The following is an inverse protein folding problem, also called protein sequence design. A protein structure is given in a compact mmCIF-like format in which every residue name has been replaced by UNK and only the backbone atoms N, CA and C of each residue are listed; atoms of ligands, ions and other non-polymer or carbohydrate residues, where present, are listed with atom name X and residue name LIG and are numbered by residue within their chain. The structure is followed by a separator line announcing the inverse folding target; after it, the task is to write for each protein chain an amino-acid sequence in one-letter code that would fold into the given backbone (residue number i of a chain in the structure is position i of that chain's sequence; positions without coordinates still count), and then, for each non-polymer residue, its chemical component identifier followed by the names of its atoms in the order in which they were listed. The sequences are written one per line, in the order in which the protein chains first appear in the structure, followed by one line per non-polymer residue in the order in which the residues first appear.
data_IF_553348006707
#
_entry.id   IF_553348006707
#
_cell.length_a   1.000
_cell.length_b   1.000
_cell.length_c   1.000
_cell.angle_alpha   90.00
_cell.angle_beta   90.00
_cell.angle_gamma   90.00
#
_symmetry.space_group_name_H-M   'P 1'
#
loop_
_entity.id
_entity.type
_entity.pdbx_description
1 polymer ?
#
# COMPACT_ATOMS: atom_id res chain seq x y z
N UNK A 1 6.50 0.83 2.41
CA UNK A 1 5.52 0.98 3.86
C UNK A 1 4.62 -0.46 3.51
N UNK A 2 4.27 -1.13 4.64
CA UNK A 2 3.54 -1.80 4.19
C UNK A 2 1.70 -2.11 3.70
N UNK A 3 2.06 -2.90 2.76
CA UNK A 3 0.81 -2.45 2.28
C UNK A 3 -0.67 -3.22 2.07
N UNK A 4 -0.38 -4.25 2.57
CA UNK A 4 -1.22 -5.56 3.28
C UNK A 4 -1.53 -5.72 4.62
N UNK A 5 -2.31 -5.92 5.41
CA UNK A 5 -2.32 -6.60 6.83
C UNK A 5 -2.12 -7.92 7.05
N UNK A 6 -1.39 -8.76 7.47
CA UNK A 6 -1.12 -10.10 7.31
C UNK A 6 -2.86 -10.87 7.64
N UNK A 7 -3.22 -10.42 8.28
CA UNK A 7 -5.03 -10.66 8.42
C UNK A 7 -5.55 -10.94 7.42
N UNK A 8 -5.28 -9.96 6.11
CA UNK A 8 -5.71 -10.36 5.10
C UNK A 8 -5.47 -10.90 4.51
N UNK A 9 -4.56 -11.39 4.52
CA UNK A 9 -3.58 -12.59 3.50
C UNK A 9 -4.37 -13.86 4.26
N UNK A 10 -3.59 -14.15 5.91
CA UNK A 10 -4.29 -15.30 6.91
C UNK A 10 -5.41 -15.57 6.24
N UNK A 11 -6.63 -14.69 6.06
CA UNK A 11 -8.33 -14.49 5.98
C UNK A 11 -8.22 -15.42 4.55
N UNK A 12 -7.75 -14.85 3.75
CA UNK A 12 -7.85 -15.31 2.21
C UNK A 12 -7.20 -16.38 2.21
N UNK A 13 -6.13 -16.50 2.62
CA UNK A 13 -5.77 -18.39 2.60
C UNK A 13 -6.02 -19.81 3.20
N UNK A 14 -7.06 -19.14 4.49
CA UNK A 14 -7.78 -19.98 5.16
C UNK A 14 -9.21 -20.01 3.89
N UNK A 15 -10.16 -18.99 3.68
CA UNK A 15 -11.10 -18.99 2.52
C UNK A 15 -10.78 -20.36 1.40
N UNK A 16 -9.79 -20.57 0.81
CA UNK A 16 -9.36 -20.49 -0.39
C UNK A 16 -8.66 -22.22 -0.31
N UNK A 17 -8.33 -22.56 1.21
CA UNK A 17 -7.94 -23.79 1.62
C UNK A 17 -5.95 -23.98 1.24
N UNK A 18 -5.63 -22.43 1.37
CA UNK A 18 -4.30 -22.78 1.61
C UNK A 18 -3.69 -22.59 2.90
N UNK A 19 -2.74 -23.41 2.98
CA UNK A 19 -1.93 -23.53 4.54
C UNK A 19 -0.58 -22.96 4.63
N UNK A 20 0.27 -22.81 5.64
CA UNK A 20 1.20 -22.29 6.20
C UNK A 20 1.53 -20.93 5.61
N UNK A 21 1.18 -19.84 5.80
CA UNK A 21 1.60 -18.35 5.47
C UNK A 21 2.88 -18.45 5.79
N UNK A 22 3.98 -18.11 4.79
CA UNK A 22 5.36 -17.85 5.43
C UNK A 22 5.61 -16.06 4.32
N UNK A 23 5.78 -15.44 5.56
CA UNK A 23 6.02 -13.74 5.19
C UNK A 23 7.75 -13.50 4.98
N UNK A 24 7.97 -13.49 3.61
CA UNK A 24 9.19 -13.50 3.40
C UNK A 24 9.96 -12.31 3.64
N UNK A 25 9.72 -11.19 2.83
CA UNK A 25 9.27 -9.50 2.59
C UNK A 25 8.64 -8.73 2.14
N UNK A 26 8.54 -7.62 2.57
CA UNK A 26 7.23 -6.45 2.79
C UNK A 26 6.51 -6.70 1.24
N UNK A 27 5.27 -7.21 1.40
CA UNK A 27 4.09 -7.83 0.60
C UNK A 27 4.34 -9.06 0.05
N UNK A 28 5.21 -9.60 0.05
CA UNK A 28 5.90 -10.90 -0.54
C UNK A 28 5.34 -12.54 0.24
N UNK A 29 3.95 -12.63 -0.01
CA UNK A 29 3.63 -13.27 1.13
C UNK A 29 3.51 -14.99 0.11
N UNK A 30 4.01 -16.22 0.74
CA UNK A 30 3.80 -17.65 0.37
C UNK A 30 3.05 -18.31 1.33
N UNK A 31 2.39 -19.47 0.28
CA UNK A 31 1.70 -20.57 1.09
C UNK A 31 1.74 -21.68 0.25
N UNK A 32 1.19 -22.11 1.24
CA UNK A 32 0.91 -24.15 0.36
C UNK A 32 -0.62 -24.08 -0.34
N UNK A 33 -0.59 -23.90 -1.86
CA UNK A 33 -2.21 -24.47 -2.52
C UNK A 33 -2.13 -25.19 -1.91
N UNK A 34 -3.88 -26.03 -2.05
CA UNK A 34 -4.22 -27.14 -1.78
C UNK A 34 -3.86 -28.26 -2.46
N UNK A 35 -3.17 -29.60 -1.42
CA UNK A 35 -2.68 -30.42 -2.24
C UNK A 35 -1.08 -29.99 -2.72
N UNK A 36 -0.82 -28.89 -2.98
CA UNK A 36 0.70 -29.27 -3.26
C UNK A 36 1.78 -29.26 -1.81
N UNK A 37 2.72 -29.44 -2.22
CA UNK A 37 3.51 -30.47 -1.09
C UNK A 37 4.93 -28.94 -1.72
N UNK A 38 4.90 -27.73 -2.03
CA UNK A 38 6.09 -26.50 -2.22
C UNK A 38 5.11 -25.84 -2.00
N UNK A 39 5.80 -24.49 -1.03
CA UNK A 39 5.00 -23.37 -1.02
C UNK A 39 5.08 -22.56 -2.13
N UNK A 40 3.81 -22.09 -2.78
CA UNK A 40 4.22 -20.98 -4.02
C UNK A 40 3.38 -19.56 -3.53
N UNK A 41 3.98 -18.64 -4.42
CA UNK A 41 3.87 -17.19 -4.19
C UNK A 41 2.52 -16.87 -4.33
N UNK A 42 1.69 -15.92 -3.61
CA UNK A 42 0.38 -15.69 -3.56
C UNK A 42 0.08 -14.88 -4.99
N UNK A 43 -0.50 -15.00 -5.71
CA UNK A 43 -0.14 -14.49 -6.84
C UNK A 43 -0.53 -12.73 -6.78
N UNK A 44 0.04 -12.13 -7.19
CA UNK A 44 -0.24 -10.23 -7.47
C UNK A 44 -1.62 -10.13 -7.75
N UNK A 45 -2.42 -10.97 -8.63
CA UNK A 45 -3.68 -10.35 -8.96
C UNK A 45 -4.66 -10.60 -7.48
N UNK A 46 -4.19 -11.43 -7.15
CA UNK A 46 -5.29 -11.97 -5.83
C UNK A 46 -4.67 -10.36 -4.50
N UNK A 47 -3.57 -10.59 -4.22
CA UNK A 47 -3.23 -9.51 -3.63
C UNK A 47 -4.00 -8.16 -3.57
N UNK A 48 -3.92 -7.85 -5.11
CA UNK A 48 -4.59 -6.90 -5.69
C UNK A 48 -6.07 -6.73 -4.93
N UNK A 49 -6.87 -8.03 -5.29
CA UNK A 49 -8.12 -7.78 -5.08
C UNK A 49 -8.52 -7.96 -3.25
N UNK A 50 -7.61 -8.51 -2.57
CA UNK A 50 -7.64 -8.52 -1.08
C UNK A 50 -7.43 -7.24 -0.44
N UNK A 51 -6.47 -6.11 -1.13
CA UNK A 51 -6.47 -4.70 -1.29
C UNK A 51 -7.92 -4.07 -1.84
N UNK A 52 -8.25 -4.67 -2.66
CA UNK A 52 -9.50 -3.89 -3.03
C UNK A 52 -10.66 -3.91 -2.37
N UNK A 53 -10.62 -5.33 -1.81
CA UNK A 53 -11.58 -5.42 -0.66
C UNK A 53 -11.57 -4.95 0.84
N UNK A 54 -10.50 -4.75 1.21
CA UNK A 54 -10.32 -4.62 2.58
C UNK A 54 -9.59 -2.90 2.62
N UNK A 55 -9.34 -2.17 1.64
CA UNK A 55 -8.98 -0.72 1.68
C UNK A 55 -7.74 -0.38 1.74
N UNK A 56 -7.13 0.93 2.09
CA UNK A 56 -5.92 1.02 2.32
C UNK A 56 -5.33 0.73 3.84
N UNK A 57 -4.20 0.74 4.37
CA UNK A 57 -3.63 0.05 5.66
C UNK A 57 -3.66 1.48 6.45
N UNK A 58 -3.47 1.32 7.83
CA UNK A 58 -3.53 2.51 8.09
C UNK A 58 -2.24 3.29 8.03
N UNK A 59 -0.64 2.58 8.08
CA UNK A 59 0.04 3.80 7.70
C UNK A 59 -0.06 4.15 6.11
N UNK A 60 -1.10 3.68 5.47
CA UNK A 60 -0.83 3.80 3.97
C UNK A 60 -1.93 5.63 3.70
N UNK A 61 -2.96 4.98 5.27
CA UNK A 61 -3.85 6.28 5.24
C UNK A 61 -3.74 7.15 6.32
N UNK A 62 -2.24 7.15 7.12
CA UNK A 62 -1.09 8.25 7.75
C UNK A 62 -0.93 9.26 6.36
N UNK A 63 0.02 8.27 5.55
CA UNK A 63 0.91 9.39 4.55
C UNK A 63 -0.35 10.03 3.41
N UNK A 64 -1.19 9.59 3.19
CA UNK A 64 -2.51 9.96 2.85
C UNK A 64 -3.00 11.07 2.95
N UNK A 65 -3.25 11.30 4.90
CA UNK A 65 -3.70 12.62 5.22
C UNK A 65 -2.52 13.58 5.21
N UNK A 66 -1.37 13.02 6.01
CA UNK A 66 0.18 13.71 5.52
C UNK A 66 -0.07 14.74 4.49
N UNK A 67 -0.43 14.22 3.28
CA UNK A 67 0.17 14.76 2.31
C UNK A 67 -0.66 15.74 1.65
N UNK A 68 -2.29 15.47 1.97
CA UNK A 68 -3.37 16.34 2.45
C UNK A 68 -2.99 17.71 3.07
N UNK A 69 -2.59 17.59 4.61
CA UNK A 69 -2.74 18.33 5.22
C UNK A 69 -1.44 19.51 5.02
N UNK A 70 0.07 18.69 4.24
CA UNK A 70 0.87 19.89 3.62
C UNK A 70 0.54 20.03 2.52
N UNK A 71 -0.46 19.73 1.53
CA UNK A 71 -0.97 20.78 0.63
C UNK A 71 -1.81 21.90 1.31
N UNK A 72 -2.69 21.64 2.26
CA UNK A 72 -3.41 22.93 2.73
C UNK A 72 -2.56 23.81 3.57
N UNK A 73 -1.50 23.25 4.28
CA UNK A 73 -0.54 24.31 4.22
C UNK A 73 0.06 24.95 3.61
N UNK A 74 0.91 24.50 2.59
CA UNK A 74 1.22 24.82 1.22
C UNK A 74 0.29 26.30 0.77
N UNK A 75 -1.21 25.64 0.51
CA UNK A 75 -1.80 26.59 -0.03
C UNK A 75 -2.09 28.01 0.25
N UNK A 76 -2.04 27.99 2.37
CA UNK A 76 -1.84 29.36 2.89
C UNK A 76 -0.62 29.83 2.80
N UNK A 77 0.34 29.19 2.80
CA UNK A 77 1.73 29.81 2.98
C UNK A 77 1.86 30.55 1.49
N UNK A 78 1.26 30.03 -0.02
CA UNK A 78 1.39 30.55 -1.01
C UNK A 78 0.40 31.97 -0.61
N UNK A 79 -0.49 31.54 -0.11
CA UNK A 79 -1.33 33.01 -0.20
C UNK A 79 -0.76 33.91 0.49
N UNK A 80 -0.06 33.70 1.56
CA UNK A 80 0.27 34.39 2.48
C UNK A 80 1.87 35.26 1.88
N UNK A 81 2.59 34.32 1.37
CA UNK A 81 4.15 35.24 0.39
C UNK A 81 3.91 35.44 -0.80
N UNK A 82 2.20 35.26 -1.34
CA UNK A 82 2.10 35.48 -2.66
C UNK A 82 3.30 34.97 -4.04
N UNK A 83 3.67 33.82 -3.38
CA UNK A 83 4.75 32.96 -4.53
C UNK A 83 4.22 31.58 -4.70
N UNK A 84 4.75 30.90 -5.88
CA UNK A 84 4.17 29.61 -6.42
C UNK A 84 5.01 28.72 -5.85
N UNK A 85 5.98 29.00 -4.96
CA UNK A 85 6.70 27.75 -4.71
C UNK A 85 6.57 26.79 -3.68
N UNK A 86 5.70 27.25 -2.78
CA UNK A 86 5.42 26.16 -1.89
C UNK A 86 4.21 25.44 -2.33
N UNK A 87 3.36 25.76 -3.09
CA UNK A 87 2.44 24.88 -4.01
C UNK A 87 3.32 23.87 -4.84
N UNK A 88 4.32 24.11 -5.78
CA UNK A 88 5.18 23.36 -6.23
C UNK A 88 5.56 22.16 -5.41
N UNK A 89 6.16 22.29 -4.36
CA UNK A 89 6.88 21.78 -3.41
C UNK A 89 5.87 20.81 -2.85
N UNK A 90 4.60 21.39 -2.54
CA UNK A 90 3.59 20.34 -2.36
C UNK A 90 3.39 19.15 -3.17
N UNK A 91 3.32 19.87 -4.23
CA UNK A 91 2.90 18.93 -5.54
C UNK A 91 4.07 17.94 -5.66
N UNK A 92 5.12 18.35 -5.62
CA UNK A 92 6.68 17.44 -5.74
C UNK A 92 6.33 16.48 -4.53
N UNK A 93 5.93 16.70 -3.42
CA UNK A 93 5.74 15.50 -2.29
C UNK A 93 4.47 14.79 -2.38
N UNK A 94 3.82 15.35 -3.07
CA UNK A 94 2.49 14.27 -3.24
C UNK A 94 3.00 13.36 -4.46
N UNK A 95 3.55 14.30 -5.55
CA UNK A 95 4.03 12.55 -6.47
C UNK A 95 5.11 11.85 -5.76
N UNK A 96 5.60 12.00 -4.79
CA UNK A 96 7.08 11.20 -4.31
C UNK A 96 5.88 9.93 -3.60
N UNK A 97 4.63 10.55 -2.85
CA UNK A 97 3.94 9.55 -1.41
C UNK A 97 2.89 9.04 -2.13
N UNK A 98 2.48 9.55 -3.58
CA UNK A 98 1.76 8.82 -4.64
C UNK A 98 2.88 7.31 -5.56
N UNK A 99 3.60 7.43 -5.72
CA UNK A 99 4.92 6.51 -6.18
C UNK A 99 5.25 5.59 -4.81
N UNK A 100 4.89 6.37 -3.68
CA UNK A 100 5.70 4.91 -2.31
C UNK A 100 4.01 4.23 -1.90
N UNK A 101 3.19 4.76 -2.47
CA UNK A 101 1.70 4.02 -2.14
C UNK A 101 1.38 2.98 -3.10
N UNK A 102 2.17 3.18 -4.58
CA UNK A 102 2.03 1.79 -5.67
C UNK A 102 2.82 0.92 -5.25
N UNK A 103 2.13 -0.24 -5.12
CA UNK A 103 2.33 -1.47 -5.20
C UNK A 103 3.00 -2.43 -6.48
N UNK A 104 4.29 -2.44 -6.18
CA UNK A 104 5.27 -3.07 -7.33
C UNK A 104 4.55 -4.30 -7.74
N UNK A 105 4.39 -4.37 -9.09
CA UNK A 105 3.99 -5.59 -9.46
C UNK A 105 5.27 -6.50 -9.68
N UNK A 106 5.68 -7.13 -9.20
CA UNK A 106 6.48 -8.33 -8.96
C UNK A 106 5.88 -9.41 -10.50
N UNK A 107 7.01 -9.21 -11.20
CA UNK A 107 6.68 -9.92 -12.64
C UNK A 107 6.58 -11.70 -12.02
#
# INVERSE_FOLDING_TARGET
MKHYKDEWIVQWCQDNGWTDLYIERCNNFWAFPPGAVMPEPIPTKVLRTIKAENGLTCEERIWSIAAVIATMIAAGVTYWLRCPIPMVAAFAFNAVTVAQLEVEDAY
#
